data_IF_876790092507
#
_entry.id   IF_876790092507
#
_cell.length_a   1.000
_cell.length_b   1.000
_cell.length_c   1.000
_cell.angle_alpha   90.00
_cell.angle_beta   90.00
_cell.angle_gamma   90.00
#
_symmetry.space_group_name_H-M   'P 1'
#
loop_
_entity.id
_entity.type
_entity.pdbx_description
1 polymer ?
#
# COMPACT_ATOMS: atom_id res chain seq x y z
N UNK A 1 5.30 10.57 11.61
CA UNK A 1 6.09 9.55 11.63
C UNK A 1 7.23 9.11 12.63
N UNK A 2 7.62 7.86 12.66
CA UNK A 2 8.78 7.16 13.49
C UNK A 2 9.40 6.42 12.74
N UNK A 3 10.76 6.58 13.61
CA UNK A 3 11.50 5.55 13.29
C UNK A 3 10.77 3.72 13.41
N UNK A 4 11.49 2.83 12.02
CA UNK A 4 10.94 2.00 12.07
C UNK A 4 8.99 2.07 11.42
N UNK A 5 8.61 2.75 11.24
CA UNK A 5 7.36 3.13 10.13
C UNK A 5 7.64 2.26 8.93
N UNK A 6 6.65 1.57 8.25
CA UNK A 6 6.73 1.45 7.07
C UNK A 6 5.62 2.07 6.19
N UNK A 7 6.51 2.06 5.27
CA UNK A 7 5.58 4.02 4.02
C UNK A 7 5.57 2.98 2.93
N UNK A 8 4.62 4.04 2.34
CA UNK A 8 4.75 4.03 0.46
C UNK A 8 4.99 5.37 0.06
N UNK A 9 5.80 5.51 -0.91
CA UNK A 9 6.29 6.14 -1.81
C UNK A 9 5.02 6.85 -2.29
N UNK A 10 4.49 7.85 -2.51
CA UNK A 10 3.57 8.52 -3.44
C UNK A 10 3.78 9.93 -4.21
N UNK A 11 5.05 10.22 -4.51
CA UNK A 11 5.28 10.87 -5.03
C UNK A 11 6.19 10.80 -5.78
N UNK A 12 6.62 10.78 -7.28
CA UNK A 12 7.38 10.00 -8.11
C UNK A 12 8.31 11.22 -8.99
N UNK A 13 7.80 12.19 -9.00
CA UNK A 13 8.33 12.81 -10.21
C UNK A 13 9.21 13.58 -9.40
N UNK A 14 9.12 14.12 -7.94
CA UNK A 14 10.41 14.44 -7.44
C UNK A 14 11.55 14.31 -7.35
N UNK A 15 11.50 12.50 -7.73
CA UNK A 15 12.92 11.73 -7.71
C UNK A 15 12.87 10.95 -9.04
N UNK A 16 12.85 11.77 -9.93
CA UNK A 16 12.42 11.10 -11.40
C UNK A 16 12.91 9.52 -11.73
N UNK A 17 11.39 9.20 -10.59
CA UNK A 17 10.86 7.46 -11.09
C UNK A 17 11.85 6.67 -10.61
N UNK A 18 13.09 7.59 -10.02
CA UNK A 18 13.85 6.20 -8.76
C UNK A 18 13.29 5.97 -7.64
N UNK A 19 12.20 6.91 -7.11
CA UNK A 19 11.64 6.40 -6.00
C UNK A 19 10.10 6.41 -6.30
N UNK A 20 9.39 5.62 -7.06
CA UNK A 20 8.60 5.35 -8.10
C UNK A 20 6.78 5.12 -6.56
N UNK A 21 6.01 5.68 -6.82
CA UNK A 21 4.58 5.69 -6.57
C UNK A 21 4.25 4.12 -6.18
N UNK A 22 4.13 3.56 -4.94
CA UNK A 22 3.84 2.32 -4.12
C UNK A 22 4.75 1.92 -4.06
N UNK A 23 6.27 2.61 -4.07
CA UNK A 23 7.74 1.80 -3.29
C UNK A 23 7.44 1.61 -1.79
N UNK A 24 7.72 0.58 -1.40
CA UNK A 24 7.35 0.14 -0.38
C UNK A 24 9.25 0.29 1.03
N UNK A 25 8.62 1.26 1.46
CA UNK A 25 10.26 1.58 2.11
C UNK A 25 9.86 1.38 3.89
N UNK A 26 11.33 1.33 5.27
CA UNK A 26 11.45 1.51 6.41
C UNK A 26 12.04 2.95 6.90
N UNK A 27 11.27 3.64 7.62
CA UNK A 27 12.30 5.32 8.14
C UNK A 27 13.05 4.25 9.14
N UNK A 28 14.75 4.97 8.91
CA UNK A 28 15.53 3.86 9.89
C UNK A 28 15.66 5.43 10.30
N UNK A 29 15.74 6.73 9.91
CA UNK A 29 16.28 8.18 10.80
C UNK A 29 15.09 9.15 10.21
N UNK A 30 15.09 9.64 11.51
CA UNK A 30 14.46 11.04 11.07
C UNK A 30 15.63 11.93 11.93
N UNK A 31 16.13 13.37 11.01
CA UNK A 31 16.45 14.58 11.51
C UNK A 31 16.22 15.48 11.39
N UNK A 32 15.67 16.43 12.40
CA UNK A 32 14.90 17.38 12.61
C UNK A 32 16.08 18.32 12.39
N UNK A 33 15.82 19.24 11.30
CA UNK A 33 17.44 19.97 11.26
C UNK A 33 16.08 21.98 11.26
N UNK A 34 16.51 22.67 11.54
CA UNK A 34 15.82 24.30 11.53
C UNK A 34 14.92 24.52 10.79
N UNK A 35 15.25 24.24 8.85
CA UNK A 35 14.56 24.63 7.64
C UNK A 35 14.32 23.34 7.25
N UNK A 36 14.79 22.30 7.23
CA UNK A 36 14.47 20.51 6.71
C UNK A 36 14.07 20.06 7.77
N UNK A 37 13.72 18.46 7.09
CA UNK A 37 13.67 17.00 7.87
C UNK A 37 14.44 16.34 7.27
N UNK A 38 15.72 15.46 7.31
CA UNK A 38 16.54 14.44 6.79
C UNK A 38 15.41 13.44 7.19
N UNK A 39 15.36 12.61 5.90
CA UNK A 39 15.11 10.85 6.45
C UNK A 39 16.09 9.87 5.77
N UNK A 40 16.47 9.36 6.61
CA UNK A 40 17.04 7.83 5.74
C UNK A 40 15.85 7.32 5.95
N UNK A 41 15.13 6.03 4.48
CA UNK A 41 14.32 5.05 4.31
C UNK A 41 15.60 3.46 3.77
N UNK A 42 15.25 2.85 4.43
CA UNK A 42 15.18 1.74 3.80
C UNK A 42 14.23 1.10 2.64
N UNK A 43 14.27 1.07 1.42
CA UNK A 43 13.58 1.07 0.24
C UNK A 43 14.09 -0.44 -0.44
N UNK A 44 12.61 -1.15 -0.59
CA UNK A 44 12.78 -2.09 -1.55
C UNK A 44 12.95 -2.13 -3.07
N UNK A 45 14.53 -1.35 -3.07
CA UNK A 45 14.78 -1.39 -5.07
C UNK A 45 16.24 -1.55 -4.36
N UNK A 46 17.14 -2.12 -5.41
CA UNK A 46 18.40 -1.76 -5.46
C UNK A 46 18.57 -0.25 -6.08
N UNK A 47 19.04 0.64 -6.15
CA UNK A 47 19.42 1.76 -5.93
C UNK A 47 20.89 2.01 -6.47
N UNK A 48 21.47 2.90 -7.56
CA UNK A 48 22.68 2.45 -8.27
C UNK A 48 23.35 3.89 -7.72
N UNK A 49 24.33 4.25 -7.62
CA UNK A 49 25.06 5.67 -7.55
C UNK A 49 24.47 6.73 -8.39
N UNK A 50 24.48 6.54 -9.72
CA UNK A 50 23.85 7.18 -11.20
C UNK A 50 22.55 7.17 -10.83
N UNK A 51 21.91 6.38 -10.28
CA UNK A 51 19.90 6.54 -10.28
C UNK A 51 20.08 7.73 -9.39
N UNK A 52 20.79 7.38 -7.67
CA UNK A 52 20.12 8.44 -6.94
C UNK A 52 21.04 9.74 -7.33
N UNK A 53 22.11 10.07 -7.96
CA UNK A 53 22.46 11.47 -8.58
C UNK A 53 21.22 11.68 -9.29
N UNK A 54 21.31 11.16 -9.93
CA UNK A 54 19.79 11.70 -10.99
C UNK A 54 18.28 11.71 -10.34
N UNK A 55 18.29 11.39 -9.38
CA UNK A 55 17.23 12.16 -8.42
C UNK A 55 16.94 12.69 -7.41
N UNK A 56 18.65 13.36 -7.13
CA UNK A 56 18.85 14.14 -6.44
C UNK A 56 18.80 13.78 -4.71
N UNK A 57 18.49 12.53 -4.45
CA UNK A 57 18.94 11.35 -3.21
C UNK A 57 20.54 11.16 -2.58
N UNK A 58 20.65 10.59 -1.76
CA UNK A 58 21.72 10.55 -1.02
C UNK A 58 21.75 9.07 -0.96
N UNK A 59 22.69 7.88 -1.63
CA UNK A 59 22.68 7.15 -1.43
C UNK A 59 23.64 6.75 -0.25
N UNK A 60 23.22 6.14 0.59
CA UNK A 60 23.82 6.17 1.99
C UNK A 60 24.84 4.21 2.10
N UNK A 61 23.86 3.40 1.75
CA UNK A 61 24.40 2.06 1.84
C UNK A 61 23.55 1.23 0.73
N UNK A 62 24.08 0.59 0.12
CA UNK A 62 23.23 -0.67 -0.75
C UNK A 62 23.06 -1.94 -0.01
N UNK A 63 21.72 -2.36 0.96
CA UNK A 63 21.50 -3.13 1.91
C UNK A 63 21.92 -4.49 1.44
N UNK A 64 22.18 -5.34 2.08
CA UNK A 64 21.81 -6.78 1.36
C UNK A 64 20.18 -7.15 1.08
N UNK A 65 20.11 -8.09 0.02
CA UNK A 65 18.62 -8.35 0.01
C UNK A 65 17.84 -7.49 -1.21
N UNK A 66 18.50 -7.11 -2.24
CA UNK A 66 17.95 -6.07 -3.23
C UNK A 66 17.34 -4.77 -2.73
N UNK A 67 17.63 -4.31 -1.62
CA UNK A 67 17.18 -2.73 -0.94
C UNK A 67 18.34 -2.02 -0.85
N UNK A 68 17.91 -1.13 -0.59
CA UNK A 68 18.75 0.22 -0.39
C UNK A 68 18.78 1.27 0.41
N UNK A 69 19.57 1.78 1.03
CA UNK A 69 19.22 2.82 2.01
C UNK A 69 19.53 4.45 1.46
N UNK A 70 18.15 4.85 1.61
CA UNK A 70 18.45 6.69 0.50
C UNK A 70 18.30 7.68 1.63
N UNK A 71 18.88 9.12 1.59
CA UNK A 71 18.57 9.93 2.76
C UNK A 71 18.39 11.15 1.80
N UNK A 72 17.49 11.41 1.95
CA UNK A 72 17.05 12.89 1.29
C UNK A 72 16.01 14.00 2.29
N UNK A 73 15.96 15.21 2.08
CA UNK A 73 15.78 15.98 3.02
C UNK A 73 14.08 16.66 2.23
N UNK A 74 12.89 17.25 2.67
CA UNK A 74 11.89 17.88 3.26
C UNK A 74 12.18 18.76 3.99
N UNK A 75 12.21 20.45 3.15
CA UNK A 75 11.74 21.59 3.53
C UNK A 75 10.98 21.77 4.63
N UNK A 76 10.72 22.46 4.81
CA UNK A 76 9.58 23.21 6.11
C UNK A 76 8.83 24.22 5.30
N UNK A 77 7.49 23.94 5.35
CA UNK A 77 7.13 25.14 4.77
C UNK A 77 7.07 26.50 5.47
N UNK A 78 7.29 26.97 3.97
CA UNK A 78 7.43 29.00 4.76
C UNK A 78 6.20 29.05 3.50
N UNK A 79 5.96 30.17 4.36
CA UNK A 79 4.86 30.97 3.34
C UNK A 79 5.10 31.66 2.87
N UNK A 80 5.60 32.04 1.35
CA UNK A 80 5.35 32.24 0.22
C UNK A 80 4.57 32.42 -1.09
N UNK A 81 4.97 33.44 -1.81
CA UNK A 81 3.81 33.76 -2.55
C UNK A 81 3.35 32.42 -4.06
N UNK A 82 2.40 32.35 -4.71
CA UNK A 82 2.06 31.36 -4.97
C UNK A 82 2.40 30.85 -6.31
N UNK A 83 3.69 31.12 -7.12
CA UNK A 83 4.51 30.47 -7.77
C UNK A 83 5.29 29.40 -7.76
N UNK A 84 5.70 29.43 -6.57
CA UNK A 84 6.82 28.45 -5.89
C UNK A 84 6.76 26.60 -6.28
N UNK A 85 7.57 26.07 -6.83
CA UNK A 85 7.62 24.78 -6.49
C UNK A 85 7.78 24.11 -5.75
N UNK A 86 6.53 23.60 -4.89
CA UNK A 86 6.33 22.90 -3.54
C UNK A 86 6.37 21.51 -3.39
N UNK A 87 7.15 21.33 -4.52
CA UNK A 87 7.67 19.64 -4.16
C UNK A 87 8.44 19.51 -3.33
N UNK A 88 9.46 19.85 -2.70
CA UNK A 88 10.03 19.78 -2.02
C UNK A 88 9.81 20.06 0.16
N UNK A 89 8.72 20.79 -0.16
CA UNK A 89 8.37 20.78 0.91
C UNK A 89 7.09 19.67 1.14
N UNK A 90 7.10 18.76 0.53
CA UNK A 90 5.83 17.76 0.60
C UNK A 90 6.73 16.08 1.02
N UNK A 91 5.71 15.67 2.08
CA UNK A 91 6.78 14.26 2.61
C UNK A 91 6.00 13.21 1.32
N UNK A 92 7.34 12.71 0.54
CA UNK A 92 6.80 11.99 -0.51
C UNK A 92 6.60 10.28 -0.66
N UNK A 93 6.26 10.04 0.68
CA UNK A 93 5.64 9.23 1.23
C UNK A 93 4.39 8.91 2.70
N UNK A 94 3.57 7.81 2.59
CA UNK A 94 2.79 7.90 3.56
C UNK A 94 2.94 6.65 4.54
N UNK A 95 2.68 6.59 5.82
CA UNK A 95 2.29 5.23 6.47
C UNK A 95 1.57 4.00 6.03
N UNK A 96 1.97 3.00 5.64
CA UNK A 96 1.49 2.14 4.73
C UNK A 96 1.08 0.80 6.05
N UNK A 97 0.73 1.06 7.28
CA UNK A 97 0.27 -0.40 8.01
C UNK A 97 -0.96 -0.83 7.54
N UNK A 98 -1.84 0.06 7.02
CA UNK A 98 -2.54 -0.03 6.16
C UNK A 98 -2.97 0.94 5.03
N UNK A 99 -3.43 0.11 3.56
CA UNK A 99 -3.30 1.21 2.70
C UNK A 99 -5.07 0.20 1.79
N UNK A 100 -5.04 1.45 1.16
CA UNK A 100 -6.88 1.08 0.53
C UNK A 100 -6.59 -0.26 -0.56
N UNK A 101 -7.43 -1.12 -1.38
CA UNK A 101 -7.28 -1.99 -2.01
C UNK A 101 -7.05 -2.00 -3.29
N UNK A 102 -6.88 0.14 -3.98
CA UNK A 102 -6.04 0.11 -4.92
C UNK A 102 -4.81 0.55 -4.58
N UNK A 103 -5.15 1.06 -4.15
CA UNK A 103 -2.96 1.31 -2.76
C UNK A 103 -2.20 0.00 -3.48
N UNK A 104 -3.29 -1.36 -2.80
CA UNK A 104 -2.72 -2.34 -3.29
C UNK A 104 -2.18 -2.85 -4.24
N UNK A 105 -3.16 -2.75 -5.16
CA UNK A 105 -3.11 -2.99 -6.27
C UNK A 105 -1.65 -3.03 -7.59
N UNK A 106 -1.39 -4.57 -7.90
CA UNK A 106 -0.13 -4.69 -8.16
C UNK A 106 1.15 -5.19 -7.43
N UNK A 107 0.73 -5.02 -5.86
CA UNK A 107 1.32 -5.63 -4.91
C UNK A 107 1.44 -7.09 -4.69
N UNK A 108 2.28 -7.60 -3.95
CA UNK A 108 2.18 -8.63 -3.44
C UNK A 108 2.31 -8.68 -2.13
N UNK A 109 2.29 -9.45 -1.19
CA UNK A 109 2.15 -9.68 -0.02
C UNK A 109 2.26 -11.31 0.83
N UNK A 110 3.33 -11.47 1.73
CA UNK A 110 3.22 -13.15 1.92
C UNK A 110 1.69 -13.19 2.89
N UNK A 111 1.11 -11.81 3.82
CA UNK A 111 0.05 -12.21 4.67
C UNK A 111 -0.73 -11.01 4.60
N UNK A 112 -1.79 -11.14 4.30
CA UNK A 112 -2.60 -10.26 3.98
C UNK A 112 -4.07 -9.96 5.17
N UNK A 113 -4.45 -8.98 5.50
CA UNK A 113 -5.18 -9.22 6.51
C UNK A 113 -6.55 -8.23 5.92
N UNK A 114 -7.76 -8.43 5.57
CA UNK A 114 -8.60 -7.79 4.65
C UNK A 114 -9.33 -7.33 5.70
N UNK A 115 -9.53 -5.67 6.26
CA UNK A 115 -10.75 -5.68 6.56
C UNK A 115 -11.77 -4.67 6.22
N UNK A 116 -13.29 -5.45 6.38
CA UNK A 116 -14.59 -4.92 5.50
C UNK A 116 -15.20 -4.26 6.41
N UNK A 117 -15.82 -3.14 6.59
CA UNK A 117 -16.42 -2.16 7.77
C UNK A 117 -17.53 -2.16 6.73
N UNK A 118 -18.97 -1.89 7.72
CA UNK A 118 -20.17 -1.82 7.37
C UNK A 118 -20.28 -0.69 6.38
N UNK A 119 -19.63 -0.05 6.30
CA UNK A 119 -19.97 1.66 5.70
C UNK A 119 -19.40 1.88 4.61
N UNK A 120 -18.62 0.63 4.21
CA UNK A 120 -18.14 0.32 2.95
C UNK A 120 -18.48 -1.23 2.00
N UNK A 121 -19.32 -1.68 3.03
CA UNK A 121 -19.68 -2.85 1.86
C UNK A 121 -20.32 -2.90 0.87
N UNK A 122 -20.97 -1.72 0.32
CA UNK A 122 -22.18 -1.22 -0.85
C UNK A 122 -20.74 -0.84 -1.91
N UNK A 123 -19.62 -0.69 -1.24
CA UNK A 123 -18.76 -0.28 -2.67
C UNK A 123 -17.36 -1.28 -3.04
N UNK A 124 -17.72 -2.67 -2.13
CA UNK A 124 -17.25 -3.67 -2.36
C UNK A 124 -17.94 -4.00 -3.35
N UNK A 125 -17.10 -4.09 -4.79
CA UNK A 125 -17.51 -5.30 -5.92
C UNK A 125 -16.81 -6.62 -5.98
N UNK A 126 -17.54 -7.27 -6.56
CA UNK A 126 -16.65 -8.87 -6.84
C UNK A 126 -15.77 -8.68 -7.18
N UNK A 127 -15.08 -7.85 -8.56
CA UNK A 127 -13.98 -7.47 -8.67
C UNK A 127 -12.59 -6.69 -7.65
N UNK A 128 -13.03 -5.88 -6.72
CA UNK A 128 -12.05 -5.06 -5.98
C UNK A 128 -12.02 -6.13 -4.67
N UNK A 129 -12.87 -7.52 -4.05
CA UNK A 129 -12.93 -7.81 -3.45
C UNK A 129 -11.96 -9.26 -3.54
N UNK A 130 -11.68 -9.55 -5.42
CA UNK A 130 -11.05 -10.51 -6.25
C UNK A 130 -9.63 -9.55 -5.74
N UNK A 131 -9.35 -8.57 -6.19
CA UNK A 131 -8.26 -7.80 -6.23
C UNK A 131 -7.68 -7.92 -5.12
N UNK A 132 -8.32 -7.73 -4.00
CA UNK A 132 -7.79 -7.40 -2.18
C UNK A 132 -7.57 -8.93 -2.18
N UNK A 133 -8.35 -10.23 -2.04
CA UNK A 133 -7.56 -11.33 -1.91
C UNK A 133 -6.44 -12.07 -2.53
N UNK A 134 -6.39 -11.50 -4.09
CA UNK A 134 -5.43 -12.09 -4.77
C UNK A 134 -4.27 -11.09 -4.32
N UNK A 135 -4.06 -9.96 -3.52
CA UNK A 135 -2.68 -9.50 -2.70
C UNK A 135 -2.17 -10.55 -2.19
N UNK A 136 -2.53 -12.20 -1.63
CA UNK A 136 -1.83 -12.22 -0.69
C UNK A 136 -0.69 -13.94 -1.33
N UNK A 137 0.61 -14.17 -1.46
CA UNK A 137 0.74 -15.27 -1.40
C UNK A 137 1.14 -16.63 -0.48
N UNK A 138 0.72 -16.57 1.00
CA UNK A 138 0.54 -16.78 1.94
C UNK A 138 -0.49 -17.39 2.41
N UNK A 139 -0.62 -15.72 3.62
CA UNK A 139 -1.44 -15.91 4.59
C UNK A 139 -2.42 -15.36 4.24
N UNK A 140 -3.91 -15.10 3.97
CA UNK A 140 -5.13 -14.40 4.02
C UNK A 140 -5.83 -14.66 5.04
N UNK A 141 -6.23 -13.39 6.06
CA UNK A 141 -7.08 -13.61 7.01
C UNK A 141 -8.50 -12.41 6.86
N UNK A 142 -9.81 -12.59 6.75
CA UNK A 142 -10.75 -11.74 6.45
C UNK A 142 -11.47 -11.04 7.65
N UNK A 143 -11.64 -9.93 7.59
CA UNK A 143 -12.34 -9.32 9.02
C UNK A 143 -13.65 -8.42 8.50
N UNK A 144 -14.84 -8.98 8.91
CA UNK A 144 -15.87 -8.59 8.80
C UNK A 144 -17.08 -8.87 9.46
N UNK A 145 -18.27 -8.43 9.95
CA UNK A 145 -19.31 -8.68 10.56
C UNK A 145 -20.53 -9.64 9.53
N UNK A 146 -21.08 -10.69 10.35
CA UNK A 146 -21.69 -11.80 9.79
C UNK A 146 -22.35 -10.70 8.92
N UNK A 147 -23.06 -9.71 9.04
CA UNK A 147 -24.08 -8.77 8.36
C UNK A 147 -23.56 -8.62 6.77
N UNK A 148 -22.05 -8.02 7.29
CA UNK A 148 -21.54 -7.35 5.44
C UNK A 148 -21.16 -8.99 4.69
N UNK A 149 -20.89 -10.25 5.56
CA UNK A 149 -20.58 -11.67 4.47
C UNK A 149 -21.91 -11.39 4.10
N UNK A 150 -23.17 -11.45 4.38
CA UNK A 150 -24.33 -12.29 4.02
C UNK A 150 -24.66 -11.33 3.37
N UNK A 151 -24.54 -9.84 2.93
CA UNK A 151 -25.13 -9.07 1.99
C UNK A 151 -23.79 -8.83 0.80
N UNK A 152 -22.36 -9.32 0.84
CA UNK A 152 -21.32 -9.63 -0.15
C UNK A 152 -21.90 -10.95 -0.52
N UNK A 153 -22.32 -11.86 0.11
CA UNK A 153 -22.63 -12.92 -0.97
C UNK A 153 -23.82 -12.64 -1.44
N UNK A 154 -24.65 -12.17 -1.17
CA UNK A 154 -26.08 -12.04 -1.71
C UNK A 154 -25.73 -11.13 -2.63
N UNK A 155 -24.97 -9.98 -2.70
CA UNK A 155 -24.71 -9.25 -4.34
C UNK A 155 -23.70 -10.04 -5.20
N UNK A 156 -22.96 -10.84 -4.62
CA UNK A 156 -21.76 -11.59 -5.73
C UNK A 156 -22.54 -12.32 -6.68
N UNK A 157 -24.06 -13.12 -5.40
CA UNK A 157 -24.83 -14.03 -6.59
C UNK A 157 -25.52 -13.15 -7.45
N UNK A 158 -25.94 -12.26 -6.64
CA UNK A 158 -27.12 -11.43 -7.93
C UNK A 158 -26.04 -10.83 -9.01
N UNK A 159 -24.87 -10.52 -9.34
CA UNK A 159 -23.99 -9.84 -10.33
C UNK A 159 -23.27 -11.26 -11.18
N UNK A 160 -24.20 -12.18 -11.10
CA UNK A 160 -24.05 -13.25 -12.56
C UNK A 160 -22.49 -14.04 -12.50
N UNK A 161 -21.78 -13.65 -11.24
CA UNK A 161 -20.83 -14.61 -10.93
C UNK A 161 -21.03 -16.08 -10.65
N UNK A 162 -20.84 -16.90 -11.46
CA UNK A 162 -21.22 -18.21 -11.70
C UNK A 162 -21.39 -18.52 -10.16
N UNK A 163 -21.93 -20.03 -9.77
CA UNK A 163 -21.94 -20.27 -8.47
C UNK A 163 -20.31 -21.21 -8.66
N UNK A 164 -19.38 -21.37 -9.68
CA UNK A 164 -18.41 -22.04 -9.54
C UNK A 164 -17.29 -20.82 -9.62
N UNK A 165 -17.47 -19.70 -9.87
CA UNK A 165 -16.57 -18.83 -9.17
C UNK A 165 -16.67 -18.40 -7.45
N UNK A 166 -17.78 -18.74 -7.04
CA UNK A 166 -18.16 -18.32 -5.57
C UNK A 166 -18.05 -19.50 -4.76
N UNK A 167 -17.73 -20.28 -5.40
CA UNK A 167 -17.18 -21.88 -4.68
C UNK A 167 -15.68 -21.92 -4.55
N UNK A 168 -15.28 -21.43 -5.53
CA UNK A 168 -13.63 -20.80 -5.65
C UNK A 168 -13.22 -20.14 -4.90
N UNK A 169 -13.73 -18.61 -4.56
CA UNK A 169 -13.81 -18.13 -3.30
C UNK A 169 -13.82 -18.53 -2.23
N UNK A 170 -15.06 -19.15 -1.65
CA UNK A 170 -14.97 -19.48 -0.54
C UNK A 170 -13.91 -20.91 -0.18
N UNK A 171 -13.74 -21.43 -0.78
CA UNK A 171 -12.63 -22.27 -0.64
C UNK A 171 -11.19 -21.44 -0.39
N UNK A 172 -10.83 -20.62 -1.08
CA UNK A 172 -9.77 -20.07 -0.94
C UNK A 172 -9.75 -18.85 0.46
N UNK A 173 -11.01 -18.23 0.64
CA UNK A 173 -11.10 -17.72 1.95
C UNK A 173 -11.46 -18.64 3.31
N UNK A 174 -11.42 -20.11 3.16
CA UNK A 174 -11.79 -21.04 4.12
C UNK A 174 -12.82 -20.46 4.80
N UNK A 175 -14.16 -20.27 3.68
CA UNK A 175 -15.29 -20.16 4.07
C UNK A 175 -16.33 -21.51 3.66
N UNK A 176 -16.66 -21.83 4.78
CA UNK A 176 -17.83 -23.25 4.21
C UNK A 176 -19.41 -22.11 4.03
N UNK A 177 -19.75 -22.56 2.44
CA UNK A 177 -20.78 -21.98 1.73
C UNK A 177 -21.84 -23.19 2.88
N UNK A 178 -22.75 -22.52 3.35
CA UNK A 178 -23.47 -23.82 4.09
C UNK A 178 -25.27 -23.64 2.80
N UNK A 179 -25.10 -24.50 2.32
CA UNK A 179 -25.55 -25.11 0.89
C UNK A 179 -27.24 -24.69 1.65
N UNK A 180 -27.81 -23.85 2.14
CA UNK A 180 -29.47 -23.57 2.21
C UNK A 180 -30.32 -23.54 0.63
N UNK A 181 -30.50 -24.40 -0.39
CA UNK A 181 -30.97 -25.38 -1.24
C UNK A 181 -31.57 -26.16 -1.19
N UNK A 182 -32.81 -26.42 0.04
CA UNK A 182 -33.28 -27.63 0.01
C UNK A 182 -34.63 -26.96 0.96
N UNK A 183 -35.45 -26.53 0.30
CA UNK A 183 -37.35 -26.77 0.58
C UNK A 183 -37.78 -25.57 -0.67
#
# INVERSE_FOLDING_TARGET
YKIGDKVLFNESRRFGNVLYNNLKGRILSIDKKTDEIVFQVLVDKVIDKTEAGFAGIKLVECAYDDKSIVEFNVKRRVERDSDADYSEEIVPFQIAYAVSIHKAQGLEYESVKVVITEDVDERISHNIFYTAITRTTDRLKIYMSKETQNKLAEKFVKSNVGLQQAQLFAGHAGLKLKNKLSS
#
